data_IF_469678925819
#
_entry.id   IF_469678925819
#
_cell.length_a   1.000
_cell.length_b   1.000
_cell.length_c   1.000
_cell.angle_alpha   90.00
_cell.angle_beta   90.00
_cell.angle_gamma   90.00
#
_symmetry.space_group_name_H-M   'P 1'
#
loop_
_entity.id
_entity.type
_entity.pdbx_description
1 polymer ?
#
# COMPACT_ATOMS: atom_id res chain seq x y z
N UNK A 1 13.11 -7.17 -18.22
CA UNK A 1 13.90 -6.32 -19.47
C UNK A 1 13.52 -5.25 -18.71
N UNK A 2 14.60 -4.01 -18.53
CA UNK A 2 14.55 -2.75 -18.19
C UNK A 2 14.27 -2.75 -16.26
N UNK A 3 14.90 -1.92 -15.70
CA UNK A 3 15.84 -0.98 -16.11
C UNK A 3 16.82 -0.97 -14.82
N UNK A 4 17.82 -1.12 -14.56
CA UNK A 4 18.72 0.44 -14.68
C UNK A 4 18.86 1.27 -13.65
N UNK A 5 19.85 1.10 -12.55
CA UNK A 5 20.00 1.92 -11.28
C UNK A 5 20.68 2.99 -11.87
N UNK A 6 19.43 3.77 -11.57
CA UNK A 6 20.58 5.44 -11.07
C UNK A 6 19.57 6.48 -10.22
N UNK A 7 18.13 6.01 -9.93
CA UNK A 7 16.98 6.72 -9.46
C UNK A 7 17.29 6.51 -7.99
N UNK A 8 16.50 7.10 -7.17
CA UNK A 8 16.78 7.96 -5.67
C UNK A 8 16.42 6.44 -5.09
N UNK A 9 16.75 6.06 -4.00
CA UNK A 9 16.22 5.15 -2.35
C UNK A 9 15.07 5.40 -2.88
N UNK A 10 14.08 4.16 -3.03
CA UNK A 10 12.85 4.26 -2.31
C UNK A 10 12.63 5.02 -1.10
N UNK A 11 13.68 5.22 -0.16
CA UNK A 11 13.76 5.52 1.20
C UNK A 11 13.48 7.25 1.28
N UNK A 12 14.04 8.22 0.36
CA UNK A 12 14.37 9.40 -0.30
C UNK A 12 13.03 9.80 -0.74
N UNK A 13 12.79 8.84 -1.71
CA UNK A 13 11.38 9.36 -2.29
C UNK A 13 10.27 9.68 -1.25
N UNK A 14 10.03 8.28 0.06
CA UNK A 14 9.33 8.48 1.01
C UNK A 14 9.52 9.49 2.22
N UNK A 15 10.80 9.73 2.27
CA UNK A 15 11.14 11.55 3.17
C UNK A 15 10.34 12.26 2.46
N UNK A 16 10.24 12.28 0.90
CA UNK A 16 9.91 13.72 0.30
C UNK A 16 8.45 13.55 0.52
N UNK A 17 7.64 12.38 0.43
CA UNK A 17 6.24 12.05 -0.02
C UNK A 17 5.78 12.40 1.50
N UNK A 18 6.35 12.07 2.83
CA UNK A 18 6.14 12.93 4.47
C UNK A 18 6.02 14.09 4.58
N UNK A 19 6.88 14.71 3.26
CA UNK A 19 6.20 16.72 3.50
C UNK A 19 5.27 16.79 2.20
N UNK A 20 4.24 16.08 1.38
CA UNK A 20 3.82 16.27 0.29
C UNK A 20 4.30 16.48 -0.83
N UNK A 21 5.35 16.22 -1.13
CA UNK A 21 6.00 16.17 -1.72
C UNK A 21 5.44 14.99 -3.27
N UNK A 22 4.81 15.19 -4.12
CA UNK A 22 3.82 14.84 -4.87
C UNK A 22 4.56 14.07 -5.66
N UNK A 23 5.46 14.98 -6.62
CA UNK A 23 6.25 14.40 -7.77
C UNK A 23 7.39 13.05 -7.18
N UNK A 24 7.61 13.15 -6.08
CA UNK A 24 8.21 11.94 -5.21
C UNK A 24 7.31 11.06 -5.02
N UNK A 25 5.97 11.43 -5.10
CA UNK A 25 4.93 10.18 -4.81
C UNK A 25 4.78 9.40 -6.30
N UNK A 26 4.99 10.35 -7.14
CA UNK A 26 4.47 9.81 -8.98
C UNK A 26 5.53 9.28 -9.28
N UNK A 27 6.89 9.52 -9.44
CA UNK A 27 7.86 8.21 -9.31
C UNK A 27 7.68 7.08 -8.55
N UNK A 28 7.20 7.11 -7.24
CA UNK A 28 6.82 6.19 -6.38
C UNK A 28 5.99 4.71 -7.11
N UNK A 29 5.16 5.76 -7.55
CA UNK A 29 3.75 5.00 -8.25
C UNK A 29 4.16 4.28 -9.40
N UNK A 30 5.04 5.33 -10.54
CA UNK A 30 5.39 4.52 -11.16
C UNK A 30 6.13 3.43 -11.36
N UNK A 31 7.40 3.15 -10.35
CA UNK A 31 8.27 2.30 -9.95
C UNK A 31 7.34 1.08 -9.37
N UNK A 32 6.65 0.90 -8.95
CA UNK A 32 6.00 -0.39 -7.67
C UNK A 32 4.69 -0.79 -8.83
N UNK A 33 4.08 -0.03 -9.22
CA UNK A 33 2.66 -0.05 -9.63
C UNK A 33 2.68 -1.45 -10.20
N UNK A 34 3.37 -2.02 -11.47
CA UNK A 34 3.11 -3.01 -12.04
C UNK A 34 3.73 -4.52 -11.14
N UNK A 35 4.91 -4.12 -10.66
CA UNK A 35 4.86 -5.11 -9.14
C UNK A 35 3.43 -5.15 -8.26
N UNK A 36 2.90 -3.94 -7.55
CA UNK A 36 1.70 -4.27 -6.81
C UNK A 36 0.63 -4.95 -7.26
N UNK A 37 0.47 -4.36 -8.71
CA UNK A 37 -1.19 -4.85 -9.57
C UNK A 37 -0.72 -6.48 -10.10
N UNK A 38 0.70 -7.12 -9.92
CA UNK A 38 0.55 -8.11 -10.48
C UNK A 38 1.05 -9.06 -8.79
N UNK A 39 1.25 -8.07 -8.02
CA UNK A 39 1.01 -9.35 -6.69
C UNK A 39 -0.84 -9.59 -6.21
N UNK A 40 -1.07 -8.51 -6.43
CA UNK A 40 -2.76 -8.27 -6.25
C UNK A 40 -3.23 -8.85 -7.03
N UNK A 41 -3.07 -8.82 -8.43
CA UNK A 41 -3.67 -10.28 -9.03
C UNK A 41 -3.55 -11.51 -8.76
N UNK A 42 -2.13 -11.77 -8.62
CA UNK A 42 -1.89 -13.34 -8.41
C UNK A 42 -2.60 -13.39 -6.69
N UNK A 43 -2.56 -12.74 -5.87
CA UNK A 43 -3.80 -12.72 -4.59
C UNK A 43 -4.76 -13.21 -5.13
N UNK A 44 -5.80 -12.75 -5.97
CA UNK A 44 -7.12 -13.02 -6.31
C UNK A 44 -7.55 -13.73 -7.58
N UNK A 45 -6.52 -14.41 -7.87
CA UNK A 45 -6.88 -15.16 -9.03
C UNK A 45 -6.98 -15.07 -10.34
N UNK A 46 -6.25 -13.57 -10.14
CA UNK A 46 -6.51 -13.19 -12.23
C UNK A 46 -6.32 -11.82 -12.27
N UNK A 47 -6.83 -10.96 -13.34
CA UNK A 47 -6.48 -9.85 -13.29
C UNK A 47 -7.93 -9.25 -13.51
N UNK A 48 -8.30 -8.22 -13.12
CA UNK A 48 -10.10 -7.20 -12.69
C UNK A 48 -10.31 -6.40 -12.34
N UNK A 49 -11.06 -5.59 -12.36
CA UNK A 49 -11.59 -4.14 -12.02
C UNK A 49 -11.30 -4.34 -10.79
N UNK A 50 -11.49 -5.18 -9.70
CA UNK A 50 -11.02 -5.37 -8.14
C UNK A 50 -9.36 -4.89 -8.32
N UNK A 51 -8.52 -5.65 -8.54
CA UNK A 51 -7.06 -5.10 -8.59
C UNK A 51 -6.96 -3.88 -9.22
N UNK A 52 -7.27 -2.96 -9.84
CA UNK A 52 -7.28 -1.56 -10.38
C UNK A 52 -7.60 -1.02 -8.80
N UNK A 53 -8.74 -1.51 -8.63
CA UNK A 53 -9.36 -0.78 -7.04
C UNK A 53 -8.56 -0.68 -6.09
N UNK A 54 -8.05 -2.23 -5.85
CA UNK A 54 -7.13 -2.16 -4.70
C UNK A 54 -5.55 -1.45 -4.96
N UNK A 55 -4.87 -1.83 -6.11
CA UNK A 55 -3.90 -1.17 -6.29
C UNK A 55 -4.02 0.43 -5.82
N UNK A 56 -5.18 1.13 -6.60
CA UNK A 56 -5.16 2.63 -6.33
C UNK A 56 -5.46 2.49 -4.62
N UNK A 57 -6.17 1.92 -3.84
CA UNK A 57 -6.22 2.30 -2.32
C UNK A 57 -4.82 1.65 -1.53
N UNK A 58 -4.24 0.83 -1.99
CA UNK A 58 -3.12 0.64 -1.88
C UNK A 58 -2.04 1.79 -1.68
N UNK A 59 -2.10 2.54 -2.85
CA UNK A 59 -1.28 4.20 -3.14
C UNK A 59 -1.89 4.86 -1.63
N UNK A 60 -2.84 4.95 -2.51
CA UNK A 60 -3.53 5.85 -1.23
C UNK A 60 -3.25 5.88 0.04
N UNK A 61 -2.81 5.03 0.29
CA UNK A 61 -2.40 4.17 2.01
C UNK A 61 -1.39 4.29 2.17
N UNK A 62 -0.40 4.12 1.29
CA UNK A 62 0.96 4.58 1.06
C UNK A 62 1.09 6.09 1.45
N UNK A 63 0.57 6.98 1.05
CA UNK A 63 -0.05 8.33 0.85
C UNK A 63 -0.07 9.13 2.40
N UNK A 64 -1.01 7.97 2.65
CA UNK A 64 -1.28 8.94 4.08
C UNK A 64 -0.35 8.39 4.85
N UNK A 65 0.26 7.17 5.20
CA UNK A 65 1.14 6.62 6.15
C UNK A 65 2.73 7.16 6.11
N UNK A 66 2.72 7.11 4.67
CA UNK A 66 4.08 8.18 4.39
C UNK A 66 4.64 9.03 5.66
N UNK A 67 4.29 9.70 6.03
CA UNK A 67 4.54 10.58 7.49
C UNK A 67 5.28 9.77 8.96
N UNK A 68 4.56 8.53 8.49
CA UNK A 68 4.37 7.73 9.88
C UNK A 68 5.36 6.86 9.28
N UNK A 69 5.96 6.64 8.14
CA UNK A 69 7.19 5.76 7.64
C UNK A 69 8.48 5.82 8.25
N UNK A 70 8.83 4.43 8.96
CA UNK A 70 10.62 4.84 9.73
C UNK A 70 11.16 3.58 8.59
N UNK A 71 12.75 4.39 8.52
CA UNK A 71 13.67 3.76 7.41
C UNK A 71 14.38 2.78 8.22
N UNK A 72 13.68 1.71 9.02
CA UNK A 72 13.89 0.84 9.44
C UNK A 72 13.66 -0.45 9.29
N UNK A 73 12.72 -0.41 7.97
CA UNK A 73 12.02 -1.64 7.35
C UNK A 73 12.45 -1.97 5.67
N UNK A 74 13.17 -2.14 5.10
CA UNK A 74 12.91 -1.91 3.33
C UNK A 74 11.15 -1.17 3.08
N UNK A 75 11.03 -0.37 2.15
CA UNK A 75 10.24 -0.01 1.67
C UNK A 75 9.24 -1.22 0.88
N UNK A 76 9.64 -1.80 -0.16
CA UNK A 76 9.37 -3.50 -0.37
C UNK A 76 8.25 -3.90 0.77
N UNK A 77 9.26 -4.46 2.03
CA UNK A 77 8.43 -5.32 3.09
C UNK A 77 7.44 -4.56 3.49
N UNK A 78 7.24 -3.39 3.88
CA UNK A 78 6.52 -1.75 4.20
C UNK A 78 5.23 -2.19 3.05
N UNK A 79 5.51 -2.05 1.79
CA UNK A 79 4.30 -1.70 0.80
C UNK A 79 3.49 -3.38 1.47
N UNK A 80 4.28 -4.60 1.03
CA UNK A 80 3.89 -6.09 0.78
C UNK A 80 2.37 -5.97 2.27
N UNK A 81 3.08 -5.57 3.37
CA UNK A 81 2.57 -4.97 4.45
C UNK A 81 0.98 -4.27 4.39
N UNK A 82 1.50 -3.81 3.67
CA UNK A 82 0.07 -2.53 3.56
C UNK A 82 -0.65 -3.36 2.45
N UNK A 83 -0.35 -3.97 1.55
CA UNK A 83 -0.99 -4.92 -0.09
C UNK A 83 -1.85 -6.19 1.07
N UNK A 84 -1.06 -6.92 1.56
CA UNK A 84 -1.96 -7.95 1.89
C UNK A 84 -2.86 -7.39 3.41
N UNK A 85 -2.97 -6.59 3.83
CA UNK A 85 -3.64 -6.22 4.60
C UNK A 85 -4.80 -5.59 4.28
N UNK A 86 -4.89 -5.16 2.99
CA UNK A 86 -5.99 -4.42 1.91
C UNK A 86 -6.61 -5.66 1.35
N UNK A 87 -5.67 -6.34 0.68
CA UNK A 87 -6.29 -8.05 -0.01
C UNK A 87 -6.99 -8.78 1.10
N UNK A 88 -6.75 -8.75 2.60
CA UNK A 88 -7.38 -9.48 3.72
C UNK A 88 -8.77 -8.99 3.83
N UNK A 89 -9.19 -7.70 4.13
CA UNK A 89 -9.68 -6.83 3.80
C UNK A 89 -10.98 -6.73 2.93
N UNK A 90 -10.54 -6.92 1.98
CA UNK A 90 -11.25 -7.16 0.82
C UNK A 90 -11.88 -8.61 0.73
N UNK A 91 -11.09 -9.74 1.01
CA UNK A 91 -11.91 -11.39 1.08
C UNK A 91 -12.12 -11.06 2.61
N UNK A 92 -12.04 -10.28 3.54
CA UNK A 92 -13.43 -10.43 4.72
C UNK A 92 -14.94 -9.65 4.45
N UNK A 93 -14.57 -9.02 3.74
CA UNK A 93 -15.82 -8.35 2.89
C UNK A 93 -16.45 -8.84 1.98
N UNK A 94 -15.95 -9.31 0.64
CA UNK A 94 -16.28 -10.62 0.23
C UNK A 94 -17.07 -11.60 0.98
N UNK A 95 -16.93 -12.15 1.45
CA UNK A 95 -17.14 -12.97 2.50
C UNK A 95 -18.22 -12.88 3.34
N UNK A 96 -18.34 -11.74 3.71
CA UNK A 96 -19.45 -10.90 4.42
C UNK A 96 -20.78 -10.29 3.07
N UNK A 97 -20.26 -10.57 1.94
CA UNK A 97 -20.95 -10.06 1.40
C UNK A 97 -21.96 -11.35 0.62
N UNK A 98 -21.40 -12.38 1.17
CA UNK A 98 -22.60 -13.80 0.93
C UNK A 98 -23.68 -13.70 2.16
N UNK A 99 -23.52 -13.02 3.12
CA UNK A 99 -24.34 -12.39 4.35
C UNK A 99 -24.59 -11.00 4.24
N UNK A 100 -25.29 -10.04 3.48
CA UNK A 100 -25.49 -9.02 3.48
C UNK A 100 -24.50 -7.70 3.92
N UNK A 101 -24.68 -6.71 2.88
CA UNK A 101 -24.63 -5.02 3.32
C UNK A 101 -25.56 -5.02 4.76
N UNK A 102 -24.29 -5.06 6.20
CA UNK A 102 -24.40 -3.82 6.48
C UNK A 102 -22.78 -3.80 7.66
N UNK A 103 -22.83 -2.62 7.78
CA UNK A 103 -21.90 -1.85 8.44
C UNK A 103 -20.28 -1.96 8.06
N UNK A 104 -19.86 -1.40 7.46
CA UNK A 104 -18.83 -1.25 7.71
C UNK A 104 -18.14 -0.31 8.70
N UNK A 105 -17.01 -1.06 9.62
CA UNK A 105 -16.89 -0.73 10.79
C UNK A 105 -15.75 0.40 10.07
N UNK A 106 -15.92 2.10 10.24
CA UNK A 106 -14.81 2.71 10.35
C UNK A 106 -13.42 2.46 11.03
N UNK A 107 -12.69 1.66 10.93
CA UNK A 107 -11.40 1.69 11.30
C UNK A 107 -10.49 2.49 11.36
N UNK A 108 -11.03 3.23 12.39
CA UNK A 108 -9.80 4.04 13.06
C UNK A 108 -8.43 3.49 12.95
N UNK A 109 -7.22 4.18 12.25
CA UNK A 109 -6.04 3.77 11.87
C UNK A 109 -5.79 3.54 12.96
N UNK A 110 -5.34 3.13 13.95
CA UNK A 110 -4.79 2.51 15.29
C UNK A 110 -3.80 1.45 14.86
N UNK A 111 -3.09 1.94 14.00
CA UNK A 111 -1.52 1.02 13.91
C UNK A 111 -0.41 2.21 13.92
N UNK A 112 -0.02 2.40 15.04
CA UNK A 112 1.10 3.27 15.50
C UNK A 112 1.33 2.90 17.18
N UNK A 113 1.07 1.25 17.38
CA UNK A 113 1.42 1.21 18.59
C UNK A 113 2.84 0.23 18.24
N UNK A 114 4.15 1.27 18.61
CA UNK A 114 5.32 0.65 18.47
C UNK A 114 6.41 1.65 19.11
N UNK A 115 6.36 1.72 20.35
CA UNK A 115 6.89 1.85 21.86
C UNK A 115 7.50 3.14 21.55
N UNK A 116 6.99 4.35 22.46
CA UNK A 116 8.22 5.28 23.45
C UNK A 116 8.65 4.56 23.95
N UNK A 117 10.14 3.72 24.38
CA UNK A 117 10.84 3.38 24.92
C UNK A 117 11.44 4.44 25.71
N UNK A 118 11.65 3.97 27.60
CA UNK A 118 12.34 4.89 28.00
C UNK A 118 13.48 5.07 27.87
#
# INVERSE_FOLDING_TARGET
MGIGHEERRDEDLMAQIATGDEEAFRQLIERHQDRVYGTVAKMLGGTGPDVEELAQEIFLRVWRAAPKYQVKAKFTTWLMTITRNLVFTFFESKGRKREELHEIPETEDDFAEGKGGC
#
